data_IF_089830357501
#
_entry.id   IF_089830357501
#
_cell.length_a   1.000
_cell.length_b   1.000
_cell.length_c   1.000
_cell.angle_alpha   90.00
_cell.angle_beta   90.00
_cell.angle_gamma   90.00
#
_symmetry.space_group_name_H-M   'P 1'
#
loop_
_entity.id
_entity.type
_entity.pdbx_description
1 polymer ?
#
# COMPACT_ATOMS: atom_id res chain seq x y z
N UNK A 1 -3.24 -8.08 -13.90
CA UNK A 1 -3.84 -6.94 -14.14
C UNK A 1 -2.95 -5.95 -14.05
N UNK A 2 -2.35 -4.96 -14.90
CA UNK A 2 -1.31 -4.00 -15.39
C UNK A 2 -0.88 -3.29 -13.98
N UNK A 3 0.28 -3.16 -13.66
CA UNK A 3 0.83 -2.48 -12.21
C UNK A 3 1.11 -0.83 -12.55
N UNK A 4 0.60 0.06 -11.80
CA UNK A 4 0.58 1.61 -11.93
C UNK A 4 1.79 1.48 -11.76
N UNK A 5 2.47 3.20 -11.51
CA UNK A 5 3.79 3.66 -11.21
C UNK A 5 3.44 5.20 -11.46
N UNK A 6 4.03 6.28 -10.55
CA UNK A 6 3.65 7.22 -10.48
C UNK A 6 4.77 8.54 -11.00
N UNK A 7 5.01 9.31 -11.52
CA UNK A 7 6.28 10.22 -11.57
C UNK A 7 6.75 11.04 -10.49
N UNK A 8 5.49 10.75 -9.59
CA UNK A 8 6.03 11.69 -7.73
C UNK A 8 5.88 10.91 -7.06
N UNK A 9 6.52 11.23 -5.52
CA UNK A 9 5.59 10.34 -4.45
C UNK A 9 4.28 10.72 -4.47
N UNK A 10 4.23 9.28 -3.84
CA UNK A 10 2.77 8.88 -3.04
C UNK A 10 2.96 8.52 -1.33
N UNK A 11 1.93 9.06 -0.75
CA UNK A 11 1.81 8.35 0.35
C UNK A 11 0.46 8.22 0.90
N UNK A 12 0.24 6.93 1.40
CA UNK A 12 -1.39 6.56 1.95
C UNK A 12 -1.53 6.58 3.14
N UNK A 13 -3.08 6.73 4.15
CA UNK A 13 -3.21 6.84 5.17
C UNK A 13 -4.33 5.71 4.90
N UNK A 14 -4.45 4.52 5.93
CA UNK A 14 -5.74 4.00 5.69
C UNK A 14 -6.62 4.22 6.79
N UNK A 15 -7.75 5.03 6.14
CA UNK A 15 -8.84 5.57 7.33
C UNK A 15 -9.90 4.11 8.13
N UNK A 16 -10.25 3.82 6.92
CA UNK A 16 -11.43 2.45 7.32
C UNK A 16 -11.46 1.37 6.04
N UNK A 17 -11.49 0.30 5.91
CA UNK A 17 -11.67 -0.63 5.20
C UNK A 17 -10.35 -1.27 5.54
N UNK A 18 -9.85 -2.24 4.16
CA UNK A 18 -8.56 -2.80 4.00
C UNK A 18 -8.68 -2.50 2.52
N UNK A 19 -7.33 -2.37 2.04
CA UNK A 19 -6.27 -3.06 0.88
C UNK A 19 -5.21 -3.60 0.58
N UNK A 20 -5.53 -4.68 0.31
CA UNK A 20 -4.53 -5.92 -0.54
C UNK A 20 -4.14 -5.46 -1.49
N UNK A 21 -2.78 -5.49 -1.89
CA UNK A 21 -1.93 -5.56 -2.54
C UNK A 21 -0.34 -6.33 -2.82
N UNK A 22 0.66 -6.17 -3.43
CA UNK A 22 1.68 -6.91 -3.15
C UNK A 22 2.60 -7.10 -1.89
N UNK A 23 2.69 -6.11 -1.20
CA UNK A 23 3.49 -6.12 0.09
C UNK A 23 2.30 -6.82 1.31
N UNK A 24 1.31 -6.98 1.22
CA UNK A 24 0.00 -7.92 2.19
C UNK A 24 -1.30 -6.46 1.99
N UNK A 25 -2.04 -6.85 3.02
CA UNK A 25 -2.69 -6.11 3.38
C UNK A 25 -2.75 -5.11 4.47
N UNK A 26 -3.36 -3.65 4.04
CA UNK A 26 -3.32 -2.42 4.87
C UNK A 26 -4.71 -2.63 5.11
N UNK A 27 -4.62 -2.30 6.76
CA UNK A 27 -5.81 -2.03 7.95
C UNK A 27 -5.85 -1.00 8.18
N UNK A 28 -7.47 -0.24 8.80
CA UNK A 28 -6.85 0.97 9.19
C UNK A 28 -5.97 1.18 10.27
N UNK A 29 -5.17 2.42 10.00
CA UNK A 29 -3.84 3.14 10.92
C UNK A 29 -2.93 2.76 9.95
N UNK A 30 -2.61 1.70 8.59
CA UNK A 30 -1.54 1.73 8.10
C UNK A 30 -1.13 2.49 7.09
N UNK A 31 0.08 3.14 7.45
CA UNK A 31 0.89 4.32 6.25
C UNK A 31 2.02 3.30 5.18
N UNK A 32 1.72 3.96 4.30
CA UNK A 32 3.19 3.43 3.58
C UNK A 32 3.65 5.06 2.55
N UNK A 33 4.71 5.13 2.37
CA UNK A 33 5.17 6.38 1.61
C UNK A 33 6.28 5.44 0.69
N UNK A 34 5.83 5.69 -0.37
CA UNK A 34 6.50 5.30 -1.86
C UNK A 34 7.16 6.22 -2.59
N UNK A 35 8.83 6.08 -3.07
CA UNK A 35 9.14 6.86 -4.14
C UNK A 35 8.99 6.69 -5.60
N UNK A 36 9.26 7.80 -6.59
CA UNK A 36 8.24 7.98 -7.97
C UNK A 36 9.22 6.44 -8.74
N UNK A 37 8.41 6.38 -9.58
CA UNK A 37 8.63 5.43 -10.52
C UNK A 37 8.55 3.69 -10.13
N UNK A 38 8.35 3.83 -8.85
CA UNK A 38 8.16 2.16 -8.19
C UNK A 38 6.81 1.64 -8.93
N UNK A 39 6.97 0.68 -9.80
CA UNK A 39 5.52 0.13 -9.72
C UNK A 39 4.68 -0.80 -8.96
N UNK A 40 3.15 -0.58 -8.55
CA UNK A 40 2.47 -1.17 -7.66
C UNK A 40 1.24 -1.83 -7.97
N UNK A 41 0.33 -2.46 -7.19
CA UNK A 41 -0.68 -3.17 -7.57
C UNK A 41 -0.54 -4.48 -8.33
N UNK A 42 -1.69 -4.88 -8.75
CA UNK A 42 -2.95 -4.55 -8.39
C UNK A 42 -3.13 -4.54 -7.26
N UNK A 43 -4.07 -3.53 -6.66
CA UNK A 43 -4.94 -3.16 -5.21
C UNK A 43 -6.01 -4.04 -5.46
N UNK A 44 -6.48 -4.53 -3.88
CA UNK A 44 -8.20 -4.96 -4.48
C UNK A 44 -8.57 -5.06 -2.48
N UNK A 45 -9.88 -4.55 -2.70
CA UNK A 45 -10.86 -4.56 -1.50
C UNK A 45 -11.93 -5.77 -1.53
N UNK A 46 -11.94 -6.75 -0.53
CA UNK A 46 -13.35 -7.43 -0.49
C UNK A 46 -14.51 -6.29 0.19
N UNK A 47 -14.36 -5.69 0.87
CA UNK A 47 -15.75 -4.29 1.43
C UNK A 47 -15.44 -2.99 1.13
N UNK A 48 -14.05 -2.81 0.37
CA UNK A 48 -13.61 -1.37 0.26
C UNK A 48 -13.00 -0.70 1.08
N UNK A 49 -12.40 0.19 0.71
CA UNK A 49 -11.25 1.14 1.78
C UNK A 49 -11.37 3.00 2.04
N UNK A 50 -11.26 3.19 2.76
CA UNK A 50 -11.17 4.79 2.44
C UNK A 50 -9.93 4.97 3.23
N UNK A 51 -9.12 5.66 2.25
CA UNK A 51 -7.57 6.12 2.67
C UNK A 51 -7.76 7.58 2.41
N UNK A 52 -6.28 8.65 2.75
CA UNK A 52 -6.27 9.61 2.61
C UNK A 52 -4.68 9.53 1.63
N UNK A 53 -4.75 9.73 0.50
CA UNK A 53 -3.49 9.99 -0.27
C UNK A 53 -3.26 11.04 -0.39
N UNK A 54 -2.14 11.37 -0.48
CA UNK A 54 -1.45 12.64 -0.67
C UNK A 54 -0.29 12.16 -1.70
N UNK A 55 0.27 13.16 -2.99
CA UNK A 55 1.12 13.37 -3.96
C UNK A 55 2.25 14.48 -3.59
N UNK A 56 3.28 14.08 -3.61
CA UNK A 56 4.26 15.38 -3.22
C UNK A 56 5.46 15.72 -4.39
N UNK A 57 5.00 16.66 -4.81
CA UNK A 57 6.91 16.74 -5.88
C UNK A 57 6.16 17.47 -7.18
N UNK A 58 5.08 17.05 -7.53
CA UNK A 58 4.72 17.48 -8.88
C UNK A 58 3.26 17.00 -8.79
N UNK A 59 2.46 16.88 -10.12
CA UNK A 59 1.50 16.30 -10.81
C UNK A 59 1.13 14.79 -10.56
N UNK A 60 0.06 14.74 -10.22
CA UNK A 60 -0.34 12.90 -10.04
C UNK A 60 0.03 12.41 -11.71
N UNK A 61 -0.03 11.55 -11.72
CA UNK A 61 0.14 10.90 -13.19
C UNK A 61 0.00 8.99 -13.19
N UNK A 62 -1.13 8.69 -13.85
CA UNK A 62 -1.23 7.34 -13.31
C UNK A 62 -0.01 6.46 -15.09
N UNK A 63 0.92 5.62 -14.67
CA UNK A 63 1.28 4.98 -15.56
C UNK A 63 1.64 3.68 -15.24
N UNK A 64 1.02 2.93 -16.13
CA UNK A 64 0.78 1.44 -16.33
C UNK A 64 1.41 0.69 -17.32
N UNK A 65 2.12 -0.26 -16.96
CA UNK A 65 2.73 -1.14 -17.28
C UNK A 65 1.82 -1.74 -18.46
N UNK A 66 3.06 -2.48 -19.57
CA UNK A 66 1.92 -3.34 -20.53
C UNK A 66 1.87 -4.87 -19.92
N UNK A 67 2.85 -5.18 -19.20
CA UNK A 67 2.88 -6.77 -18.54
C UNK A 67 1.65 -6.54 -17.76
N UNK A 68 0.99 -8.10 -16.94
CA UNK A 68 0.02 -8.27 -16.31
C UNK A 68 0.47 -8.82 -15.07
N UNK A 69 0.47 -8.37 -13.67
CA UNK A 69 0.69 -9.01 -12.66
C UNK A 69 -0.62 -9.36 -12.04
N UNK A 70 -0.32 -11.00 -11.30
CA UNK A 70 -0.86 -11.57 -10.53
C UNK A 70 -1.71 -10.98 -9.29
N UNK A 71 -2.94 -11.20 -8.80
CA UNK A 71 -3.45 -10.75 -8.15
C UNK A 71 -3.84 -12.05 -6.89
N UNK A 72 -3.83 -11.44 -5.85
CA UNK A 72 -4.83 -12.49 -4.73
C UNK A 72 -4.67 -11.61 -3.09
N UNK A 73 -5.94 -12.23 -2.92
CA UNK A 73 -6.51 -11.54 -1.47
C UNK A 73 -5.39 -12.23 -0.30
N UNK A 74 -4.92 -13.46 -0.57
CA UNK A 74 -4.15 -14.39 0.94
C UNK A 74 -2.80 -14.06 0.15
N UNK A 75 -2.38 -12.97 0.42
CA UNK A 75 -0.89 -12.07 0.04
C UNK A 75 -0.88 -11.90 1.74
N UNK A 76 0.39 -12.43 1.60
CA UNK A 76 1.50 -12.89 3.26
C UNK A 76 1.80 -11.54 3.59
N UNK A 77 1.99 -10.73 4.80
CA UNK A 77 2.56 -9.62 5.69
C UNK A 77 4.11 -10.13 4.88
N UNK A 78 4.47 -8.58 3.62
CA UNK A 78 5.73 -8.64 3.59
C UNK A 78 6.16 -7.16 2.94
N UNK A 79 6.20 -5.55 3.90
CA UNK A 79 6.12 -4.63 3.68
C UNK A 79 7.97 -4.30 3.33
N UNK A 80 7.85 -3.49 2.64
CA UNK A 80 9.18 -2.75 2.37
C UNK A 80 9.84 -1.91 3.71
N UNK A 81 10.52 -2.22 4.39
CA UNK A 81 10.68 -1.51 6.11
C UNK A 81 12.25 -0.81 5.61
N UNK A 82 12.43 0.58 6.07
CA UNK A 82 13.86 1.31 6.15
C UNK A 82 14.71 0.23 7.48
N UNK A 83 16.27 0.05 7.13
CA UNK A 83 16.95 -0.27 8.34
C UNK A 83 16.79 -0.55 9.26
N UNK A 84 16.09 0.91 10.26
CA UNK A 84 15.90 1.57 11.07
C UNK A 84 14.91 0.96 11.62
N UNK A 85 13.91 0.32 10.97
CA UNK A 85 12.21 0.29 11.16
C UNK A 85 12.35 -1.50 11.03
N UNK A 86 13.04 -2.51 10.56
CA UNK A 86 13.32 -4.13 10.07
C UNK A 86 12.94 -4.67 11.78
N UNK A 87 13.66 -4.12 12.54
CA UNK A 87 13.23 -4.89 14.27
C UNK A 87 11.72 -4.81 14.19
N UNK A 88 10.82 -3.88 13.30
CA UNK A 88 9.50 -4.17 13.87
C UNK A 88 8.57 -4.87 12.82
N UNK A 89 9.80 -5.64 11.99
CA UNK A 89 8.76 -6.48 11.08
C UNK A 89 7.42 -7.68 11.30
N UNK A 90 8.15 -8.43 12.77
CA UNK A 90 7.54 -8.99 13.35
C UNK A 90 6.32 -9.07 14.54
N UNK A 91 6.39 -7.30 14.25
CA UNK A 91 6.06 -6.49 15.65
C UNK A 91 3.90 -6.85 15.10
N UNK A 92 3.48 -7.49 15.75
CA UNK A 92 1.98 -7.19 15.83
C UNK A 92 1.71 -5.99 16.57
N UNK A 93 1.49 -4.85 16.05
CA UNK A 93 -0.26 -3.79 16.70
C UNK A 93 -0.87 -4.48 17.01
N UNK A 94 -1.05 -4.34 18.26
CA UNK A 94 -2.52 -5.02 19.02
C UNK A 94 -3.57 -3.61 18.87
N UNK A 95 -4.49 -3.65 17.53
CA UNK A 95 -5.73 -2.42 17.39
C UNK A 95 -6.04 -1.82 18.85
N UNK A 96 -6.53 -0.83 18.52
CA UNK A 96 -7.37 -0.56 19.87
C UNK A 96 -8.79 -1.41 20.23
N UNK A 97 -8.76 -2.14 21.60
CA UNK A 97 -10.05 -2.82 21.99
C UNK A 97 -10.87 -2.37 21.48
N UNK A 98 -11.68 -3.42 21.40
CA UNK A 98 -13.17 -3.19 20.56
C UNK A 98 -13.81 -2.45 21.55
N UNK A 99 -14.67 -1.56 21.11
CA UNK A 99 -15.00 -0.33 22.11
C UNK A 99 -16.41 -1.40 22.52
#
# INVERSE_FOLDING_TARGET
>A
MPQESHPVVEECYMIAGSLTGPPGTMHPDAYFWRPPTIPHGPYGSRWGAVSLIRFVGGKHQNIWSDDQADFSFDRAYDPSLPERLEHLREFICEGPLPY
#
